data_IF_410220112022
#
_entry.id   IF_410220112022
#
_cell.length_a   1.000
_cell.length_b   1.000
_cell.length_c   1.000
_cell.angle_alpha   90.00
_cell.angle_beta   90.00
_cell.angle_gamma   90.00
#
_symmetry.space_group_name_H-M   'P 1'
#
loop_
_entity.id
_entity.type
_entity.pdbx_description
1 polymer ?
#
# COMPACT_ATOMS: atom_id res chain seq x y z
N UNK A 1 6.09 -2.99 30.64
CA UNK A 1 7.49 -2.62 29.61
C UNK A 1 6.89 -1.91 28.49
N UNK A 2 5.82 -2.18 27.63
CA UNK A 2 4.98 -1.66 26.49
C UNK A 2 4.30 -0.28 26.69
N UNK A 3 3.88 -0.08 28.15
CA UNK A 3 3.62 1.44 28.35
C UNK A 3 4.88 2.09 29.03
N UNK A 4 6.13 2.20 28.91
CA UNK A 4 7.72 2.83 29.32
C UNK A 4 7.81 2.54 27.99
N UNK A 5 7.96 2.66 27.11
CA UNK A 5 8.47 2.44 25.74
C UNK A 5 7.84 3.22 25.34
N UNK A 6 6.13 3.25 25.61
CA UNK A 6 4.88 4.72 24.30
C UNK A 6 5.26 6.08 25.33
N UNK A 7 6.14 5.64 26.72
CA UNK A 7 6.11 7.23 27.34
C UNK A 7 7.06 7.66 27.23
N UNK A 8 8.19 7.19 26.97
CA UNK A 8 9.03 7.90 26.10
C UNK A 8 9.06 8.88 24.70
N UNK A 9 9.28 10.05 24.37
CA UNK A 9 8.89 10.76 23.15
C UNK A 9 9.25 9.77 22.01
N UNK A 10 8.23 9.91 21.14
CA UNK A 10 7.88 8.77 20.20
C UNK A 10 8.76 9.22 18.81
N UNK A 11 9.87 9.79 18.80
CA UNK A 11 10.56 10.23 17.42
C UNK A 11 11.77 9.51 17.82
N UNK A 12 12.10 9.96 18.89
CA UNK A 12 13.78 9.18 19.27
C UNK A 12 13.59 7.70 19.25
N UNK A 13 12.22 7.18 19.93
CA UNK A 13 12.11 5.95 20.20
C UNK A 13 12.43 5.75 18.16
N UNK A 14 11.01 5.84 18.08
CA UNK A 14 10.88 5.38 16.08
C UNK A 14 12.18 5.27 15.33
N UNK A 15 13.33 6.45 15.93
CA UNK A 15 14.84 6.33 14.72
C UNK A 15 15.20 5.83 15.37
N UNK A 16 15.49 5.16 16.77
CA UNK A 16 16.77 3.79 17.02
C UNK A 16 15.79 2.46 16.74
N UNK A 17 14.80 2.25 16.60
CA UNK A 17 13.89 1.51 16.14
C UNK A 17 14.16 1.12 14.77
N UNK A 18 13.70 2.07 14.06
CA UNK A 18 13.89 2.29 12.23
C UNK A 18 15.40 2.02 12.43
N UNK A 19 16.34 2.40 12.87
CA UNK A 19 17.80 2.13 12.62
C UNK A 19 18.41 0.60 13.23
N UNK A 20 18.22 0.00 13.92
CA UNK A 20 18.01 -1.37 14.12
C UNK A 20 17.09 -2.38 13.04
N UNK A 21 16.09 -2.14 12.97
CA UNK A 21 15.18 -3.12 11.91
C UNK A 21 16.04 -2.84 10.27
N UNK A 22 16.41 -1.70 10.11
CA UNK A 22 17.09 -1.28 8.95
C UNK A 22 18.22 -1.69 8.85
N UNK A 23 18.91 -1.91 9.58
CA UNK A 23 20.59 -2.37 9.69
C UNK A 23 20.48 -3.33 9.75
N UNK A 24 19.39 -4.65 10.33
CA UNK A 24 18.92 -6.09 10.13
C UNK A 24 18.85 -6.33 8.78
N UNK A 25 17.56 -5.83 7.92
CA UNK A 25 17.39 -5.81 6.22
C UNK A 25 18.43 -5.16 6.03
N UNK A 26 19.62 -4.54 6.10
CA UNK A 26 20.34 -4.39 5.52
C UNK A 26 21.88 -5.53 4.69
N UNK A 27 21.88 -6.05 5.60
CA UNK A 27 22.53 -7.75 6.25
C UNK A 27 21.68 -8.48 5.40
N UNK A 28 20.74 -8.67 5.06
CA UNK A 28 20.00 -9.70 4.19
C UNK A 28 20.69 -9.79 2.90
N UNK A 29 21.45 -11.01 2.42
CA UNK A 29 21.77 -11.15 0.39
C UNK A 29 20.83 -10.49 -0.15
N UNK A 30 19.56 -10.55 -0.22
CA UNK A 30 18.29 -10.11 -0.90
C UNK A 30 18.06 -8.84 -0.74
N UNK A 31 18.79 -8.12 -1.43
CA UNK A 31 18.46 -6.82 -0.91
C UNK A 31 16.98 -6.36 -0.94
N UNK A 32 16.49 -6.24 -0.05
CA UNK A 32 14.94 -5.20 -0.44
C UNK A 32 14.79 -3.95 -0.98
N UNK A 33 15.70 -3.03 -0.63
CA UNK A 33 15.80 -1.30 -0.93
C UNK A 33 17.29 -1.50 -1.37
N UNK A 34 17.39 -0.47 -2.32
CA UNK A 34 18.53 0.35 -3.25
C UNK A 34 19.33 1.24 -1.31
N UNK A 35 20.47 1.70 -1.44
CA UNK A 35 21.08 2.07 -0.53
C UNK A 35 20.36 3.66 -0.01
N UNK A 36 19.87 4.42 -0.89
CA UNK A 36 18.57 5.55 -1.19
C UNK A 36 17.73 5.03 -0.21
N UNK A 37 17.09 4.01 -0.92
CA UNK A 37 15.53 3.84 -0.46
C UNK A 37 15.39 3.11 1.19
N UNK A 38 16.62 3.02 1.91
CA UNK A 38 17.46 2.57 3.19
C UNK A 38 16.60 3.85 3.92
N UNK A 39 17.62 5.24 3.09
CA UNK A 39 17.12 5.87 3.98
C UNK A 39 16.06 6.38 3.92
N UNK A 40 15.37 6.19 2.86
CA UNK A 40 13.69 6.77 2.83
C UNK A 40 12.97 5.68 3.45
N UNK A 41 13.13 4.57 3.29
CA UNK A 41 12.42 4.10 3.97
C UNK A 41 12.72 3.89 6.08
N UNK A 42 13.53 4.70 6.34
CA UNK A 42 13.69 5.01 7.68
C UNK A 42 13.04 6.32 8.01
N UNK A 43 13.33 7.71 6.80
CA UNK A 43 12.13 8.73 7.51
C UNK A 43 10.98 8.48 7.21
N UNK A 44 10.52 7.31 6.73
CA UNK A 44 8.82 6.71 6.69
C UNK A 44 8.52 6.22 8.28
N UNK A 45 9.89 5.13 7.91
CA UNK A 45 9.15 4.49 9.38
C UNK A 45 9.53 5.55 10.58
N UNK A 46 10.18 6.20 10.99
CA UNK A 46 10.36 7.86 12.02
C UNK A 46 9.05 8.66 11.90
N UNK A 47 8.82 8.62 10.37
CA UNK A 47 7.45 9.20 10.58
C UNK A 47 5.96 8.76 11.17
N UNK A 48 5.68 8.04 10.89
CA UNK A 48 4.98 6.39 11.27
C UNK A 48 4.93 6.22 12.61
N UNK A 49 5.96 5.86 12.93
CA UNK A 49 5.85 5.71 14.75
C UNK A 49 5.76 7.40 15.34
N UNK A 50 6.20 8.21 14.95
CA UNK A 50 5.99 9.50 15.47
C UNK A 50 4.43 9.95 15.49
N UNK A 51 4.14 9.37 14.44
CA UNK A 51 2.41 10.34 13.99
C UNK A 51 1.57 8.80 14.86
N UNK A 52 1.31 7.80 14.63
CA UNK A 52 0.53 6.61 14.27
C UNK A 52 1.33 5.32 15.89
N UNK A 53 2.52 5.53 16.18
CA UNK A 53 3.14 5.25 17.36
C UNK A 53 3.27 3.16 16.20
N UNK A 54 3.11 2.35 16.94
CA UNK A 54 3.39 1.27 16.93
C UNK A 54 2.48 0.61 15.90
N UNK A 55 0.93 1.22 15.86
CA UNK A 55 -0.12 0.60 15.33
C UNK A 55 0.28 0.94 13.90
N UNK A 56 0.57 2.33 13.50
CA UNK A 56 1.05 2.57 12.30
C UNK A 56 1.81 2.11 11.62
N UNK A 57 3.05 2.19 12.94
CA UNK A 57 4.62 1.19 12.19
C UNK A 57 4.08 -0.58 11.59
N UNK A 58 3.30 -1.34 12.31
CA UNK A 58 2.85 -2.48 12.54
C UNK A 58 2.33 -2.83 11.00
N UNK A 59 1.25 -1.64 10.28
CA UNK A 59 0.99 -1.73 8.54
C UNK A 59 1.46 -1.71 8.01
N UNK A 60 2.67 -0.43 7.83
CA UNK A 60 3.54 -0.09 6.38
C UNK A 60 4.94 -1.38 6.76
N UNK A 61 5.19 -1.90 8.10
CA UNK A 61 6.40 -2.55 8.26
C UNK A 61 5.47 -3.94 7.80
N UNK A 62 4.01 -4.33 8.12
CA UNK A 62 3.19 -5.87 6.97
C UNK A 62 3.15 -5.80 5.65
N UNK A 63 3.01 -4.61 5.25
CA UNK A 63 3.00 -3.82 4.02
C UNK A 63 4.77 -4.17 3.46
N UNK A 64 5.92 -3.67 3.56
CA UNK A 64 6.60 -3.86 3.29
C UNK A 64 7.48 -5.06 3.15
N UNK A 65 6.94 -6.16 4.59
CA UNK A 65 7.50 -7.75 3.88
C UNK A 65 6.55 -8.60 3.03
N UNK A 66 5.49 -8.17 3.01
CA UNK A 66 4.42 -9.25 2.75
C UNK A 66 4.82 -8.43 1.31
N UNK A 67 4.64 -7.17 1.23
CA UNK A 67 4.65 -7.02 -0.73
C UNK A 67 5.94 -6.92 -1.51
N UNK A 68 7.14 -7.28 -0.37
CA UNK A 68 8.36 -7.53 -1.14
C UNK A 68 8.38 -9.26 -1.17
N UNK A 69 7.68 -9.48 -0.61
CA UNK A 69 7.72 -11.28 -0.46
C UNK A 69 7.41 -11.92 -1.93
N UNK A 70 6.01 -10.91 -2.19
CA UNK A 70 4.64 -11.13 -3.12
C UNK A 70 5.58 -10.71 -4.19
N UNK A 71 6.79 -9.68 -4.72
CA UNK A 71 7.05 -9.44 -5.91
C UNK A 71 8.16 -10.74 -6.14
N UNK A 72 8.68 -11.66 -5.09
CA UNK A 72 9.03 -12.71 -5.70
C UNK A 72 9.01 -13.85 -5.91
N UNK A 73 7.49 -13.75 -5.81
CA UNK A 73 6.89 -15.08 -6.37
C UNK A 73 6.79 -15.05 -7.90
N UNK A 74 7.42 -15.99 -8.33
CA UNK A 74 7.76 -16.51 -9.67
C UNK A 74 8.56 -16.10 -10.63
N UNK A 75 9.43 -15.49 -9.72
CA UNK A 75 10.78 -14.52 -10.05
C UNK A 75 11.67 -14.93 -11.34
N UNK A 76 11.90 -16.09 -11.55
CA UNK A 76 12.54 -16.82 -12.68
C UNK A 76 11.92 -16.98 -13.80
N UNK A 77 10.42 -17.25 -13.69
CA UNK A 77 9.31 -17.03 -15.18
C UNK A 77 9.27 -15.62 -15.34
N UNK A 78 9.23 -14.56 -14.44
CA UNK A 78 8.99 -13.34 -15.03
C UNK A 78 10.70 -12.81 -15.32
N UNK A 79 11.59 -12.58 -15.34
CA UNK A 79 12.75 -12.72 -15.62
C UNK A 79 12.57 -12.93 -16.81
N UNK A 80 12.52 -14.14 -16.99
CA UNK A 80 12.75 -14.68 -18.43
C UNK A 80 12.02 -14.60 -19.71
N UNK A 81 10.46 -13.70 -19.03
CA UNK A 81 9.61 -13.39 -20.03
C UNK A 81 10.21 -11.52 -20.20
N UNK A 82 10.89 -11.09 -19.39
CA UNK A 82 11.23 -9.67 -19.33
C UNK A 82 10.23 -8.68 -18.70
N UNK A 83 9.22 -9.57 -17.81
CA UNK A 83 7.82 -8.77 -16.81
C UNK A 83 8.66 -8.74 -15.48
N UNK A 84 9.72 -9.13 -14.52
CA UNK A 84 10.24 -8.94 -13.52
C UNK A 84 9.79 -7.63 -13.24
N UNK A 85 9.51 -7.24 -11.70
CA UNK A 85 9.86 -5.80 -11.07
C UNK A 85 11.45 -5.64 -11.68
N UNK A 86 11.50 -4.22 -11.63
CA UNK A 86 12.38 -3.90 -11.70
C UNK A 86 13.57 -3.98 -10.17
N UNK A 87 14.86 -3.99 -10.65
CA UNK A 87 16.19 -4.59 -9.88
C UNK A 87 16.00 -5.60 -9.19
N UNK A 88 15.50 -6.66 -9.45
CA UNK A 88 14.41 -8.01 -9.21
C UNK A 88 14.10 -7.73 -7.67
N UNK A 89 13.16 -6.74 -7.69
CA UNK A 89 11.87 -6.35 -6.65
C UNK A 89 13.05 -5.62 -5.36
N UNK A 90 14.26 -4.84 -5.88
CA UNK A 90 15.25 -4.00 -4.78
C UNK A 90 14.31 -2.67 -5.22
N UNK A 91 13.51 -1.84 -3.38
CA UNK A 91 12.73 -0.47 -3.56
C UNK A 91 13.51 0.15 -3.70
N UNK A 92 13.18 1.69 -4.41
CA UNK A 92 14.28 2.88 -4.21
C UNK A 92 13.49 3.66 -3.46
N UNK A 93 13.86 5.13 -3.03
CA UNK A 93 12.90 5.89 -2.75
C UNK A 93 11.66 6.14 -3.57
N UNK A 94 11.40 6.11 -4.75
CA UNK A 94 10.67 6.36 -5.59
C UNK A 94 8.95 5.02 -5.68
N UNK A 95 9.68 4.01 -5.22
CA UNK A 95 8.93 2.62 -4.53
C UNK A 95 8.53 3.29 -3.46
N UNK A 96 9.09 3.50 -2.15
CA UNK A 96 8.96 3.90 -1.01
C UNK A 96 7.94 5.41 -0.95
N UNK A 97 7.96 5.76 -1.40
CA UNK A 97 6.53 7.05 -1.43
C UNK A 97 5.88 6.64 -2.55
N UNK A 98 6.23 6.18 -3.37
CA UNK A 98 5.16 5.76 -4.64
C UNK A 98 4.16 5.16 -3.69
N UNK A 99 4.16 4.17 -3.03
CA UNK A 99 3.71 3.21 -2.17
C UNK A 99 3.03 4.00 -1.05
N UNK A 100 3.42 4.72 -0.47
CA UNK A 100 3.31 5.42 1.17
C UNK A 100 3.07 6.81 1.44
N UNK A 101 3.09 7.80 0.28
CA UNK A 101 2.87 9.09 0.26
C UNK A 101 1.56 9.46 0.82
N UNK A 102 0.48 8.96 0.25
CA UNK A 102 -0.63 9.12 0.62
C UNK A 102 -1.21 8.32 2.19
N UNK A 103 -0.84 7.43 2.97
CA UNK A 103 -0.82 7.12 4.21
C UNK A 103 -0.07 7.76 4.96
N UNK A 104 1.19 8.45 4.10
CA UNK A 104 1.93 9.13 5.37
C UNK A 104 1.16 10.91 5.63
N UNK A 105 0.64 11.44 4.62
CA UNK A 105 -0.49 12.41 4.52
C UNK A 105 -1.47 12.30 5.46
N UNK A 106 -1.85 11.34 5.24
CA UNK A 106 -3.16 11.09 6.21
C UNK A 106 -2.52 10.62 7.90
N UNK A 107 -1.25 10.34 7.88
CA UNK A 107 -1.07 10.12 9.71
C UNK A 107 -0.16 11.32 10.19
N UNK A 108 0.48 12.03 8.98
CA UNK A 108 0.65 13.80 9.14
C UNK A 108 -0.42 14.45 9.92
N UNK A 109 -1.79 14.05 9.26
CA UNK A 109 -3.06 15.10 9.16
C UNK A 109 -3.48 14.67 10.62
N UNK A 110 -3.42 13.52 11.21
CA UNK A 110 -3.54 13.38 12.93
C UNK A 110 -2.81 14.15 14.14
N UNK A 111 -2.07 15.01 13.51
CA UNK A 111 -1.09 16.30 13.97
C UNK A 111 -1.74 17.48 13.94
N UNK A 112 -2.59 17.58 13.10
CA UNK A 112 -2.86 19.07 13.05
C UNK A 112 -4.27 19.07 13.92
N UNK A 113 -4.01 20.26 15.03
CA UNK A 113 -5.14 20.55 15.59
C UNK A 113 -6.97 20.23 15.52
N UNK A 114 -6.94 20.87 14.24
CA UNK A 114 -8.54 21.02 13.78
C UNK A 114 -8.26 19.34 13.40
N UNK A 115 -7.78 18.45 13.45
CA UNK A 115 -7.78 17.03 13.36
C UNK A 115 -8.80 16.21 14.53
N UNK A 116 -8.35 16.96 15.65
CA UNK A 116 -8.73 16.53 17.01
C UNK A 116 -10.23 16.00 17.12
N UNK A 117 -10.80 16.43 16.28
CA UNK A 117 -12.41 15.62 16.01
C UNK A 117 -12.31 14.35 16.28
N UNK A 118 -12.90 13.27 16.97
CA UNK A 118 -12.97 11.83 16.64
C UNK A 118 -13.54 11.63 15.23
N UNK A 119 -13.96 12.36 14.91
CA UNK A 119 -14.43 12.26 13.20
C UNK A 119 -13.43 12.09 12.36
N UNK A 120 -13.05 13.41 12.27
CA UNK A 120 -12.14 13.68 11.62
C UNK A 120 -10.33 12.42 11.67
N UNK A 121 -9.69 12.53 12.98
CA UNK A 121 -9.28 11.40 13.21
C UNK A 121 -9.54 10.11 12.85
N UNK A 122 -10.97 9.29 12.98
CA UNK A 122 -11.26 8.29 12.06
C UNK A 122 -11.63 7.97 10.85
N UNK A 123 -11.39 8.94 9.95
CA UNK A 123 -11.63 9.84 8.68
C UNK A 123 -10.06 9.42 7.96
N UNK A 124 -9.21 9.93 8.68
CA UNK A 124 -7.92 9.85 8.50
C UNK A 124 -6.75 8.43 8.65
N UNK A 125 -7.20 7.86 10.03
CA UNK A 125 -6.96 6.68 10.10
C UNK A 125 -7.41 5.47 8.97
N UNK A 126 -8.41 5.87 8.24
CA UNK A 126 -9.61 4.82 7.74
C UNK A 126 -8.51 5.08 6.16
N UNK A 127 -8.31 6.48 6.01
CA UNK A 127 -7.40 6.68 4.61
C UNK A 127 -6.28 6.33 4.95
N UNK A 128 -5.56 5.75 6.01
CA UNK A 128 -3.81 5.54 5.68
C UNK A 128 -4.23 3.98 5.72
N UNK A 129 -5.00 3.40 6.25
CA UNK A 129 -5.15 1.63 6.21
C UNK A 129 -5.57 1.62 4.89
N UNK A 130 -6.64 1.72 4.08
CA UNK A 130 -6.83 1.71 2.70
C UNK A 130 -6.22 2.12 1.74
N UNK A 131 -5.12 3.36 2.11
CA UNK A 131 -3.94 3.64 0.81
C UNK A 131 -3.09 2.23 0.75
N UNK A 132 -2.76 1.59 2.31
CA UNK A 132 -1.62 0.44 1.98
C UNK A 132 -2.87 -0.66 1.48
N UNK A 133 -3.86 -0.75 2.34
CA UNK A 133 -4.63 -1.69 1.68
C UNK A 133 -4.65 -1.74 0.12
N UNK A 134 -4.96 -0.92 -0.47
CA UNK A 134 -4.84 -0.54 -1.97
C UNK A 134 -3.93 -1.18 -2.48
N UNK A 135 -2.50 -0.26 -1.82
CA UNK A 135 -1.59 -1.13 -2.54
C UNK A 135 -0.77 -2.40 -2.22
N UNK A 136 -0.96 -2.80 -1.28
CA UNK A 136 -1.05 -4.08 -1.25
C UNK A 136 -1.75 -5.75 -2.12
N UNK A 137 -2.63 -4.89 -2.47
CA UNK A 137 -4.22 -5.34 -3.52
C UNK A 137 -3.30 -4.92 -4.68
N UNK A 138 -2.97 -4.06 -5.19
CA UNK A 138 -2.08 -3.97 -6.72
C UNK A 138 -1.02 -4.71 -6.70
N UNK A 139 -0.36 -4.79 -5.23
CA UNK A 139 0.81 -5.36 -5.75
C UNK A 139 0.60 -7.16 -5.74
N UNK A 140 -0.05 -7.59 -5.08
CA UNK A 140 -0.79 -8.66 -5.14
C UNK A 140 -1.36 -9.02 -6.40
N UNK A 141 -2.54 -8.32 -6.99
CA UNK A 141 -3.00 -8.79 -8.20
C UNK A 141 -2.38 -8.55 -9.03
N UNK A 142 -0.85 -7.59 -9.28
CA UNK A 142 -0.34 -7.47 -10.33
C UNK A 142 0.86 -8.54 -10.49
N UNK A 143 1.79 -9.19 -9.47
CA UNK A 143 2.59 -10.05 -9.21
C UNK A 143 2.12 -11.23 -9.04
N UNK A 144 0.71 -11.80 -8.97
CA UNK A 144 0.26 -13.04 -8.98
C UNK A 144 -0.30 -13.26 -10.40
N UNK A 145 -0.92 -12.13 -10.75
CA UNK A 145 -1.25 -12.30 -12.02
C UNK A 145 -0.49 -12.34 -13.32
N UNK A 146 0.80 -11.74 -13.21
CA UNK A 146 2.17 -12.00 -14.12
C UNK A 146 2.59 -13.79 -13.53
N UNK A 147 2.88 -14.11 -12.86
CA UNK A 147 3.45 -15.33 -12.17
C UNK A 147 2.43 -16.61 -12.96
N UNK A 148 1.02 -16.23 -12.57
CA UNK A 148 0.04 -17.46 -12.16
C UNK A 148 -1.35 -17.34 -13.77
N UNK A 149 -0.98 -15.88 -14.02
CA UNK A 149 -2.18 -15.67 -14.50
C UNK A 149 -2.62 -16.41 -16.00
N UNK A 150 -3.52 -17.66 -15.99
CA UNK A 150 -3.93 -18.21 -17.10
C UNK A 150 -4.41 -17.64 -18.35
N UNK A 151 -5.72 -17.01 -18.06
CA UNK A 151 -6.44 -15.97 -18.81
C UNK A 151 -6.08 -13.89 -18.06
N UNK A 152 -5.81 -13.75 -19.41
CA UNK A 152 -5.61 -12.12 -18.71
C UNK A 152 -6.64 -11.22 -19.89
N UNK A 153 -7.17 -10.26 -19.50
CA UNK A 153 -7.77 -9.87 -20.49
C UNK A 153 -7.41 -8.00 -20.37
N UNK A 154 -7.76 -7.01 -21.16
CA UNK A 154 -7.37 -5.98 -21.36
C UNK A 154 -8.47 -4.75 -20.68
N UNK A 155 -8.69 -4.37 -19.27
CA UNK A 155 -9.58 -4.22 -18.69
C UNK A 155 -10.91 -3.40 -19.47
N UNK A 156 -10.55 -2.52 -20.55
CA UNK A 156 -10.76 -1.65 -21.26
C UNK A 156 -11.61 -2.25 -22.47
N UNK A 157 -11.43 -3.42 -22.92
CA UNK A 157 -11.86 -4.29 -24.31
C UNK A 157 -12.50 -5.66 -24.01
N UNK A 158 -11.97 -6.10 -22.76
CA UNK A 158 -12.62 -7.44 -22.26
C UNK A 158 -11.48 -8.59 -23.07
N UNK A 159 -10.46 -7.73 -24.17
CA UNK A 159 -9.88 -8.46 -25.00
C UNK A 159 -8.97 -9.76 -24.74
N UNK A 160 -7.95 -10.82 -24.77
CA UNK A 160 -7.18 -11.50 -24.22
C UNK A 160 -5.88 -10.70 -25.01
N UNK A 161 -5.10 -10.74 -23.77
CA UNK A 161 -3.84 -10.21 -23.76
C UNK A 161 -2.80 -10.98 -23.44
N UNK A 162 -1.19 -10.66 -23.46
CA UNK A 162 -0.43 -11.41 -23.10
C UNK A 162 -0.07 -10.77 -21.34
N UNK A 163 0.26 -12.01 -20.42
CA UNK A 163 0.14 -11.63 -19.04
C UNK A 163 1.22 -10.09 -18.73
N UNK A 164 1.43 -9.47 -17.64
CA UNK A 164 2.54 -8.27 -17.83
C UNK A 164 1.97 -7.44 -18.95
N UNK A 165 1.20 -7.50 -19.48
CA UNK A 165 0.32 -6.14 -20.23
C UNK A 165 -0.01 -5.21 -19.04
N UNK A 166 0.27 -3.92 -19.24
CA UNK A 166 -0.16 -2.62 -18.88
C UNK A 166 -1.55 -2.47 -18.70
N UNK A 167 -2.50 -2.48 -18.08
CA UNK A 167 -3.66 -2.45 -17.35
C UNK A 167 -4.46 -4.02 -17.76
N UNK A 168 -3.83 -5.00 -17.69
CA UNK A 168 -4.23 -6.34 -17.65
C UNK A 168 -5.01 -7.02 -16.28
N UNK A 169 -5.85 -7.17 -16.52
CA UNK A 169 -6.47 -8.16 -15.17
C UNK A 169 -6.47 -9.59 -15.77
N UNK A 170 -6.29 -10.26 -14.45
CA UNK A 170 -6.76 -12.14 -14.50
C UNK A 170 -7.69 -12.04 -13.25
N UNK A 171 -8.16 -13.23 -13.10
CA UNK A 171 -9.09 -13.90 -11.94
C UNK A 171 -7.94 -14.12 -10.88
N UNK A 172 -6.95 -14.73 -11.08
CA UNK A 172 -5.54 -15.10 -9.90
C UNK A 172 -5.06 -13.99 -9.61
N UNK A 173 -4.82 -12.81 -10.52
CA UNK A 173 -4.96 -12.06 -10.12
C UNK A 173 -5.61 -11.05 -8.92
N UNK A 174 -6.90 -10.90 -9.48
CA UNK A 174 -8.28 -10.24 -8.74
C UNK A 174 -8.23 -11.05 -7.09
N UNK A 175 -7.94 -12.16 -7.16
CA UNK A 175 -8.35 -12.77 -5.95
C UNK A 175 -7.40 -12.71 -4.90
N UNK A 176 -6.03 -12.72 -5.74
CA UNK A 176 -4.84 -12.34 -4.45
C UNK A 176 -4.77 -10.53 -4.35
N UNK A 177 -5.28 -9.94 -4.90
CA UNK A 177 -5.44 -7.88 -4.58
C UNK A 177 -6.82 -8.35 -3.73
N UNK A 178 -7.77 -8.98 -3.51
CA UNK A 178 -8.55 -9.16 -2.67
C UNK A 178 -7.66 -9.73 -1.17
N UNK A 179 -7.05 -10.30 -1.50
CA UNK A 179 -6.48 -11.40 0.18
C UNK A 179 -5.47 -10.06 0.52
N UNK A 180 -4.74 -9.78 -0.79
CA UNK A 180 -4.05 -8.67 -0.28
C UNK A 180 -4.21 -7.35 0.39
N UNK A 181 -5.75 -7.03 0.15
CA UNK A 181 -6.09 -5.53 0.70
C UNK A 181 -7.06 -6.19 1.90
N UNK A 182 -7.90 -7.33 1.77
CA UNK A 182 -7.78 -7.89 3.61
C UNK A 182 -6.79 -8.37 4.26
N UNK A 183 -5.60 -8.93 4.06
CA UNK A 183 -4.48 -8.85 5.16
C UNK A 183 -3.88 -7.58 5.78
N UNK A 184 -3.68 -6.64 4.67
CA UNK A 184 -3.65 -4.89 5.56
C UNK A 184 -4.75 -4.62 6.30
N UNK A 185 -6.31 -4.45 5.77
CA UNK A 185 -7.26 -4.52 6.80
C UNK A 185 -7.42 -5.13 8.34
N UNK A 186 -6.94 -6.12 8.00
CA UNK A 186 -7.05 -7.17 9.07
C UNK A 186 -6.55 -6.63 10.43
N UNK A 187 -4.59 -6.26 9.65
CA UNK A 187 -3.49 -5.91 10.59
C UNK A 187 -4.21 -4.33 11.30
N UNK A 188 -4.89 -3.12 10.71
CA UNK A 188 -5.07 -2.17 10.70
C UNK A 188 -6.39 -2.35 11.70
N UNK A 189 -7.40 -3.31 11.41
CA UNK A 189 -8.67 -3.57 12.44
C UNK A 189 -7.87 -4.20 13.88
N UNK A 190 -6.82 -5.38 13.58
CA UNK A 190 -6.62 -6.02 15.08
C UNK A 190 -5.36 -4.81 15.93
N UNK A 191 -5.08 -3.78 15.02
CA UNK A 191 -4.05 -2.81 15.79
C UNK A 191 -4.87 -1.38 16.27
N UNK A 192 -5.99 -1.63 16.29
CA UNK A 192 -6.86 -0.61 16.56
C UNK A 192 -7.02 0.35 15.80
N UNK A 193 -6.46 0.54 14.70
CA UNK A 193 -6.63 2.16 13.63
C UNK A 193 -8.14 2.45 12.73
N UNK A 194 -8.98 0.95 12.72
CA UNK A 194 -10.08 1.22 12.22
C UNK A 194 -10.95 0.20 13.13
N UNK A 195 -12.54 0.20 12.48
CA UNK A 195 -13.53 -0.53 13.09
C UNK A 195 -13.85 -1.87 12.27
N UNK A 196 -14.53 -2.94 12.95
CA UNK A 196 -14.72 -3.66 11.96
C UNK A 196 -15.83 -3.18 10.57
N UNK A 197 -16.05 -2.42 10.62
CA UNK A 197 -16.61 -1.79 9.65
C UNK A 197 -15.99 -1.21 8.75
N UNK A 198 -14.99 -0.69 8.97
CA UNK A 198 -14.02 -0.21 8.34
C UNK A 198 -13.00 -0.89 7.53
N UNK A 199 -12.89 -2.05 7.73
CA UNK A 199 -12.55 -3.80 7.31
C UNK A 199 -13.25 -3.68 5.64
N UNK A 200 -14.87 -3.61 5.58
CA UNK A 200 -14.93 -3.92 4.52
C UNK A 200 -15.08 -2.47 3.80
N UNK A 201 -14.75 -1.33 4.29
CA UNK A 201 -14.85 -0.12 3.39
C UNK A 201 -13.26 -0.43 3.00
N UNK A 202 -12.25 -0.81 3.63
CA UNK A 202 -11.02 -0.94 2.64
C UNK A 202 -10.93 -2.05 1.88
N UNK A 203 -11.99 -3.06 1.78
CA UNK A 203 -11.63 -3.82 0.63
C UNK A 203 -12.23 -3.42 -0.66
N UNK A 204 -13.54 -2.72 -0.58
CA UNK A 204 -14.21 -2.40 -1.69
C UNK A 204 -13.36 -1.03 -2.43
N UNK A 205 -12.57 0.14 -1.62
CA UNK A 205 -12.03 1.01 -2.03
C UNK A 205 -10.72 0.54 -2.61
N UNK A 206 -10.11 -0.84 -2.14
CA UNK A 206 -9.01 -0.78 -2.70
C UNK A 206 -9.28 -2.05 -4.19
N UNK A 207 -10.53 -2.44 -4.21
CA UNK A 207 -11.06 -2.97 -5.17
C UNK A 207 -11.21 -2.27 -6.26
N UNK A 208 -12.12 -0.99 -6.20
CA UNK A 208 -12.37 0.21 -6.57
C UNK A 208 -10.76 0.66 -7.73
N UNK A 209 -9.98 1.21 -6.32
CA UNK A 209 -8.67 1.88 -6.39
C UNK A 209 -7.95 0.42 -7.77
N UNK A 210 -7.91 -0.48 -7.33
CA UNK A 210 -6.77 -1.17 -8.35
C UNK A 210 -7.74 -1.41 -9.78
N UNK A 211 -8.98 -1.33 -9.56
CA UNK A 211 -9.75 -1.28 -11.30
C UNK A 211 -9.78 -0.18 -12.09
N UNK A 212 -9.76 0.95 -11.33
CA UNK A 212 -9.11 2.28 -11.93
C UNK A 212 -7.52 2.61 -12.22
N UNK A 213 -6.34 1.58 -11.58
CA UNK A 213 -5.05 1.78 -11.94
C UNK A 213 -5.27 0.95 -13.17
N UNK A 214 -5.61 -0.07 -13.46
CA UNK A 214 -5.26 -0.28 -14.67
C UNK A 214 -6.59 -0.28 -15.66
N UNK A 215 -7.33 0.83 -15.47
CA UNK A 215 -7.65 1.26 -16.54
C UNK A 215 -6.63 2.68 -16.87
N UNK A 216 -6.26 3.07 -16.27
CA UNK A 216 -5.33 4.16 -16.10
C UNK A 216 -3.61 3.80 -17.03
N UNK A 217 -3.65 2.24 -16.53
CA UNK A 217 -2.44 1.65 -17.24
C UNK A 217 -2.65 1.65 -18.86
N UNK A 218 -4.24 0.73 -18.61
CA UNK A 218 -4.70 0.60 -20.24
C UNK A 218 -4.95 1.79 -21.45
N UNK A 219 -5.01 2.87 -20.93
CA UNK A 219 -5.46 3.84 -21.46
C UNK A 219 -4.39 5.56 -21.18
N UNK A 220 -4.11 5.86 -20.09
CA UNK A 220 -3.23 7.09 -20.05
C UNK A 220 -1.89 6.74 -19.99
N UNK A 221 -1.12 5.76 -19.24
CA UNK A 221 0.17 5.68 -19.16
C UNK A 221 0.70 5.69 -20.53
N UNK A 222 0.49 5.14 -21.34
CA UNK A 222 0.67 4.80 -22.73
C UNK A 222 1.27 6.37 -23.33
N UNK A 223 0.36 7.16 -23.13
CA UNK A 223 -0.08 8.41 -23.52
C UNK A 223 1.12 9.40 -23.04
N UNK A 224 0.80 9.31 -21.78
CA UNK A 224 1.77 10.38 -21.19
C UNK A 224 2.89 10.07 -19.98
N UNK A 225 4.32 10.47 -20.84
CA UNK A 225 5.53 10.14 -20.29
C UNK A 225 5.58 10.19 -18.95
N UNK A 226 5.53 10.95 -18.40
CA UNK A 226 5.64 11.38 -16.87
C UNK A 226 4.49 10.60 -16.13
N UNK A 227 3.64 10.13 -16.55
CA UNK A 227 2.90 9.04 -15.53
C UNK A 227 3.83 7.79 -15.34
N UNK A 228 4.98 7.99 -14.78
CA UNK A 228 5.51 6.37 -14.36
C UNK A 228 5.00 5.57 -13.33
N UNK A 229 4.68 4.20 -13.26
CA UNK A 229 4.48 3.56 -12.37
C UNK A 229 4.40 3.99 -11.27
N UNK A 230 5.52 4.72 -10.35
CA UNK A 230 5.17 4.95 -8.92
C UNK A 230 4.36 6.35 -8.57
N UNK A 231 3.97 6.89 -10.04
CA UNK A 231 3.16 8.09 -10.18
C UNK A 231 1.75 7.37 -9.67
N UNK A 232 1.74 6.57 -10.91
CA UNK A 232 0.29 6.38 -11.01
C UNK A 232 0.09 5.57 -9.56
N UNK A 233 0.87 4.55 -8.80
CA UNK A 233 1.10 3.98 -7.52
C UNK A 233 0.49 5.50 -6.29
N UNK A 234 0.67 6.15 -6.45
CA UNK A 234 0.79 7.45 -5.50
C UNK A 234 -1.19 7.67 -6.17
N UNK A 235 -1.52 8.03 -7.14
CA UNK A 235 -2.64 8.10 -7.82
C UNK A 235 -3.74 6.75 -7.62
N UNK A 236 -3.24 5.77 -7.30
CA UNK A 236 -3.90 4.25 -7.10
C UNK A 236 -4.41 4.29 -5.47
N UNK A 237 -3.29 4.86 -4.62
CA UNK A 237 -3.01 4.44 -3.21
C UNK A 237 -4.14 5.88 -2.48
N UNK A 238 -4.29 7.23 -3.37
CA UNK A 238 -4.69 8.58 -3.18
C UNK A 238 -6.55 7.78 -3.50
N UNK A 239 -6.73 7.38 -4.58
CA UNK A 239 -7.93 6.64 -4.66
C UNK A 239 -8.74 5.79 -4.00
N UNK A 240 -8.03 5.05 -3.26
CA UNK A 240 -7.94 3.96 -2.41
C UNK A 240 -8.79 5.14 -1.16
N UNK A 241 -7.87 5.77 -0.86
CA UNK A 241 -8.02 6.31 0.65
C UNK A 241 -9.59 7.52 0.46
N UNK A 242 -9.72 8.01 -0.57
CA UNK A 242 -10.69 9.00 -0.73
C UNK A 242 -11.78 7.83 -1.04
N UNK A 243 -12.06 6.67 -1.77
CA UNK A 243 -13.23 6.02 -2.06
C UNK A 243 -13.03 5.46 -0.44
N UNK A 244 -12.46 5.03 0.34
CA UNK A 244 -12.61 4.60 1.59
C UNK A 244 -13.43 5.63 2.52
N UNK A 245 -12.99 7.03 2.63
CA UNK A 245 -13.57 7.92 3.63
C UNK A 245 -14.72 8.83 2.64
N UNK A 246 -15.08 8.62 1.32
CA UNK A 246 -16.79 8.65 0.92
C UNK A 246 -17.28 7.16 1.21
N UNK A 247 -16.84 6.68 1.26
CA UNK A 247 -18.22 5.59 1.50
C UNK A 247 -18.15 5.34 2.85
N UNK A 248 -17.32 6.01 4.44
CA UNK A 248 -17.96 6.18 5.19
C UNK A 248 -18.60 6.85 5.58
N UNK A 249 -18.26 8.26 5.10
CA UNK A 249 -19.10 9.58 5.07
C UNK A 249 -20.71 9.19 4.14
N UNK A 250 -20.40 8.23 3.17
CA UNK A 250 -21.99 8.04 2.96
C UNK A 250 -23.02 6.87 3.99
N UNK A 251 -21.84 5.71 4.35
CA UNK A 251 -22.72 5.32 5.27
C UNK A 251 -23.63 5.83 6.69
N UNK A 252 -22.57 6.80 7.14
CA UNK A 252 -22.97 7.70 8.70
C UNK A 252 -24.43 8.62 7.61
N UNK A 253 -24.59 9.14 6.75
CA UNK A 253 -25.27 9.80 6.05
C UNK A 253 -26.49 9.24 6.00
N UNK A 254 -26.31 7.83 5.96
CA UNK A 254 -27.53 7.07 5.44
C UNK A 254 -28.47 6.56 6.54
N UNK A 255 -27.39 6.40 8.03
CA UNK A 255 -27.91 5.61 9.51
C UNK A 255 -28.31 6.27 9.88
N UNK A 256 -27.46 7.43 10.11
CA UNK A 256 -27.76 8.70 11.40
C UNK A 256 -28.31 9.73 10.63
N UNK A 257 -29.69 10.00 10.46
CA UNK A 257 -30.46 10.85 10.15
C UNK A 257 -30.55 11.82 11.49
#
# INVERSE_FOLDING_TARGET
>A
MLSLILSLNPWPFGAILNTLLLGIAALVPKKLLTPAGYLHAWILGVIIWGTLGWQGYLVVAFYFVVGSGVTRIGMAEKEAEGIAEKRSGARGPENVWGSALTATLCALGTLIPTANTPQILSLLLLGYVASFSTKLSDTCASEVGKAYGKRTFLITTLQPVARGTEGAVSLEGTLAGVAGSAAIALVGWGAGLITGGGVLLCLIAAFIATNLESLIGATLQTQVNWLTNEVVNIINTLIGAIAAILLALAWRFWIAP
#
